data_IF_280202214639
#
_entry.id   IF_280202214639
#
_cell.length_a   1.000
_cell.length_b   1.000
_cell.length_c   1.000
_cell.angle_alpha   90.00
_cell.angle_beta   90.00
_cell.angle_gamma   90.00
#
_symmetry.space_group_name_H-M   'P 1'
#
loop_
_entity.id
_entity.type
_entity.pdbx_description
1 polymer ?
#
# COMPACT_ATOMS: atom_id res chain seq x y z
N UNK A 1 -21.53 19.91 -0.47
CA UNK A 1 -20.34 19.38 -0.84
C UNK A 1 -20.06 18.79 0.91
N UNK A 2 -20.34 17.14 1.13
CA UNK A 2 -19.31 16.80 2.12
C UNK A 2 -17.72 17.25 1.86
N UNK A 3 -17.68 17.79 3.06
CA UNK A 3 -16.07 17.76 3.39
C UNK A 3 -15.08 16.63 3.59
N UNK A 4 -14.70 16.72 1.96
CA UNK A 4 -13.46 15.71 1.82
C UNK A 4 -12.97 15.37 3.23
N UNK A 5 -13.40 14.57 4.36
CA UNK A 5 -12.29 14.56 4.96
C UNK A 5 -10.42 14.02 4.86
N UNK A 6 -9.61 14.83 4.68
CA UNK A 6 -8.57 14.61 3.98
C UNK A 6 -7.80 13.61 5.09
N UNK A 7 -8.28 12.06 4.90
CA UNK A 7 -7.89 11.30 5.09
C UNK A 7 -6.32 10.33 4.68
N UNK A 8 -6.10 9.60 5.36
CA UNK A 8 -5.02 8.57 4.69
C UNK A 8 -5.55 7.31 3.88
N UNK A 9 -6.81 6.25 4.95
CA UNK A 9 -7.32 5.24 4.63
C UNK A 9 -6.51 4.24 3.89
N UNK A 10 -5.84 4.08 4.63
CA UNK A 10 -4.63 2.65 3.84
C UNK A 10 -5.30 1.78 3.65
N UNK A 11 -6.79 1.35 4.22
CA UNK A 11 -7.10 -0.08 4.04
C UNK A 11 -8.40 0.26 2.19
N UNK A 12 -8.85 0.94 2.50
CA UNK A 12 -9.20 2.15 1.16
C UNK A 12 -8.33 1.79 0.01
N UNK A 13 -7.14 2.37 0.80
CA UNK A 13 -5.84 2.57 -0.84
C UNK A 13 -5.08 1.40 -0.94
N UNK A 14 -5.27 0.24 -0.23
CA UNK A 14 -5.23 -1.40 -0.71
C UNK A 14 -5.91 -1.77 -1.73
N UNK A 15 -7.55 -1.54 -0.99
CA UNK A 15 -8.42 -2.18 -2.11
C UNK A 15 -8.27 -1.59 -3.95
N UNK A 16 -8.34 -0.41 -3.67
CA UNK A 16 -7.78 0.62 -4.66
C UNK A 16 -7.03 0.08 -5.50
N UNK A 17 -5.30 -0.45 -4.99
CA UNK A 17 -4.46 -0.14 -5.64
C UNK A 17 -4.51 -1.94 -6.22
N UNK A 18 -5.13 -2.65 -5.59
CA UNK A 18 -5.30 -4.20 -6.00
C UNK A 18 -6.43 -4.18 -7.46
N UNK A 19 -7.16 -3.48 -7.11
CA UNK A 19 -7.98 -3.28 -8.29
C UNK A 19 -7.31 -2.88 -9.53
N UNK A 20 -6.60 -1.28 -9.58
CA UNK A 20 -5.79 -1.05 -10.81
C UNK A 20 -4.34 -2.13 -11.05
N UNK A 21 -3.94 -2.99 -9.77
CA UNK A 21 -2.67 -3.78 -10.06
C UNK A 21 -3.41 -4.72 -11.60
N UNK A 22 -4.56 -5.06 -10.71
CA UNK A 22 -5.44 -6.52 -11.81
C UNK A 22 -5.41 -5.54 -13.12
N UNK A 23 -5.90 -4.13 -13.65
CA UNK A 23 -6.55 -4.08 -14.55
C UNK A 23 -5.05 -3.97 -15.21
N UNK A 24 -4.42 -3.06 -14.87
CA UNK A 24 -2.75 -3.01 -15.58
C UNK A 24 -2.27 -4.86 -15.95
N UNK A 25 -2.45 -6.01 -14.90
CA UNK A 25 -1.98 -6.82 -15.50
C UNK A 25 -3.32 -7.66 -16.13
N UNK A 26 -4.47 -7.31 -16.62
CA UNK A 26 -5.30 -7.93 -17.59
C UNK A 26 -5.33 -7.87 -19.14
N UNK A 27 -4.20 -6.18 -19.16
CA UNK A 27 -3.90 -5.38 -20.30
C UNK A 27 -2.17 -5.97 -20.63
N UNK A 28 -1.75 -7.06 -20.17
CA UNK A 28 -0.56 -7.86 -20.63
C UNK A 28 -1.40 -8.74 -21.56
N UNK A 29 -0.40 -8.43 -22.51
CA UNK A 29 -0.14 -10.20 -23.60
C UNK A 29 0.01 -11.12 -22.77
N UNK A 30 -0.90 -12.18 -22.70
CA UNK A 30 -0.70 -13.35 -22.01
C UNK A 30 -1.35 -14.41 -23.52
N UNK A 31 -0.19 -15.41 -23.57
CA UNK A 31 -0.45 -16.23 -24.60
C UNK A 31 -0.63 -17.58 -23.99
N UNK A 32 -2.49 -17.44 -23.34
CA UNK A 32 -3.05 -18.35 -22.89
C UNK A 32 -2.47 -18.77 -21.62
N UNK A 33 -1.05 -18.38 -21.30
CA UNK A 33 -0.53 -18.73 -20.08
C UNK A 33 -1.09 -18.46 -18.24
N UNK A 34 -0.90 -19.28 -17.50
CA UNK A 34 -1.53 -18.67 -16.43
C UNK A 34 -0.30 -18.15 -15.80
N UNK A 35 -0.62 -16.98 -15.05
CA UNK A 35 0.06 -15.94 -14.25
C UNK A 35 0.73 -16.90 -13.15
N UNK A 36 1.81 -16.70 -12.77
CA UNK A 36 2.41 -17.48 -11.66
C UNK A 36 3.11 -16.45 -10.80
N UNK A 37 3.60 -15.63 -10.99
CA UNK A 37 4.40 -14.84 -9.92
C UNK A 37 3.94 -13.03 -10.53
N UNK A 38 3.38 -12.22 -9.72
CA UNK A 38 3.93 -10.88 -9.69
C UNK A 38 5.30 -10.19 -9.03
N UNK A 39 6.25 -9.56 -9.71
CA UNK A 39 6.90 -8.80 -8.94
C UNK A 39 6.49 -7.32 -9.28
N UNK A 40 6.59 -6.49 -7.86
CA UNK A 40 6.02 -5.29 -7.77
C UNK A 40 6.90 -4.32 -7.38
N UNK A 41 8.03 -3.44 -8.06
CA UNK A 41 9.02 -2.35 -7.79
C UNK A 41 8.08 -1.20 -6.66
N UNK A 42 8.52 -1.04 -5.67
CA UNK A 42 8.09 0.38 -4.84
C UNK A 42 9.31 1.03 -4.95
N UNK A 43 8.89 2.46 -4.54
CA UNK A 43 9.81 3.77 -4.08
C UNK A 43 10.64 3.23 -2.69
N UNK A 44 11.66 3.70 -2.68
CA UNK A 44 12.29 3.64 -2.01
C UNK A 44 12.20 4.16 -0.57
N UNK A 45 10.85 5.38 -0.82
CA UNK A 45 11.24 6.04 0.25
C UNK A 45 9.33 6.43 0.79
N UNK A 46 8.69 6.01 -0.04
CA UNK A 46 7.31 6.23 0.54
C UNK A 46 6.68 4.27 0.24
N UNK A 47 7.09 3.64 0.03
CA UNK A 47 6.67 2.21 -0.79
C UNK A 47 5.50 2.29 -1.56
N UNK A 48 5.36 3.26 -2.25
CA UNK A 48 4.36 3.49 -3.53
C UNK A 48 5.03 2.57 -4.89
N UNK A 49 3.95 1.48 -4.96
CA UNK A 49 3.80 0.72 -6.21
C UNK A 49 4.91 1.86 -7.32
N UNK A 50 5.76 1.31 -8.22
CA UNK A 50 6.16 2.42 -9.60
C UNK A 50 6.07 1.30 -10.75
N UNK A 51 6.16 0.56 -10.88
CA UNK A 51 5.92 -0.57 -11.76
C UNK A 51 6.30 -2.33 -11.65
N UNK A 52 6.29 -2.78 -12.38
CA UNK A 52 5.64 -4.55 -12.03
C UNK A 52 6.27 -5.27 -13.79
N UNK A 53 6.17 -5.96 -13.00
CA UNK A 53 6.93 -7.97 -14.22
C UNK A 53 5.39 -8.97 -13.87
N UNK A 54 4.64 -9.05 -14.89
CA UNK A 54 3.49 -10.50 -14.94
C UNK A 54 4.41 -11.20 -15.35
N UNK A 55 4.73 -12.45 -14.47
CA UNK A 55 5.53 -13.85 -14.87
C UNK A 55 4.86 -14.78 -14.93
N UNK A 56 4.74 -15.55 -15.92
CA UNK A 56 3.78 -16.71 -16.58
C UNK A 56 4.10 -18.14 -16.16
N UNK A 57 3.63 -18.73 -16.26
CA UNK A 57 4.42 -20.36 -15.47
C UNK A 57 5.41 -20.82 -16.39
N UNK A 58 5.45 -20.38 -17.71
CA UNK A 58 7.09 -20.76 -18.18
C UNK A 58 8.19 -19.96 -17.88
N UNK A 59 8.00 -19.22 -16.81
CA UNK A 59 9.06 -17.99 -15.95
C UNK A 59 8.77 -17.16 -17.16
N UNK A 60 8.40 -16.44 -18.42
CA UNK A 60 8.27 -15.86 -19.52
C UNK A 60 7.77 -14.41 -18.61
N UNK A 61 7.99 -13.30 -19.20
CA UNK A 61 7.41 -11.68 -18.35
C UNK A 61 6.33 -11.65 -19.92
N UNK A 62 5.55 -11.57 -18.93
CA UNK A 62 4.20 -10.80 -20.38
C UNK A 62 3.92 -9.81 -20.43
N UNK A 63 3.88 -9.23 -21.93
CA UNK A 63 4.03 -7.84 -22.20
C UNK A 63 3.70 -6.67 -22.19
N UNK A 64 3.36 -5.51 -22.23
CA UNK A 64 2.44 -4.51 -22.00
C UNK A 64 1.94 -3.95 -23.41
N UNK A 65 0.65 -4.72 -23.96
CA UNK A 65 0.66 -4.46 -25.40
C UNK A 65 0.96 -3.10 -25.91
N UNK A 66 0.80 -1.65 -25.31
CA UNK A 66 0.75 -0.02 -25.15
C UNK A 66 1.55 0.34 -24.81
N UNK A 67 2.97 -0.19 -24.51
CA UNK A 67 4.55 0.30 -23.83
C UNK A 67 5.23 0.55 -24.88
N UNK A 68 5.16 1.28 -25.76
CA UNK A 68 6.01 1.75 -27.19
C UNK A 68 7.60 1.51 -26.29
N UNK A 69 8.01 1.81 -25.32
CA UNK A 69 9.68 1.33 -24.19
C UNK A 69 9.47 0.34 -23.64
N UNK A 70 9.84 -1.34 -23.72
CA UNK A 70 10.01 -1.71 -22.79
C UNK A 70 11.39 -1.74 -22.31
N UNK A 71 10.80 -0.92 -20.98
CA UNK A 71 12.35 -0.68 -19.90
C UNK A 71 13.53 -1.46 -19.75
N UNK A 72 14.52 -1.53 -19.78
CA UNK A 72 15.30 -2.90 -19.53
C UNK A 72 14.81 -3.71 -18.63
N UNK A 73 15.07 -4.86 -18.41
CA UNK A 73 14.93 -5.70 -18.06
C UNK A 73 13.03 -6.57 -18.49
N UNK A 74 12.37 -5.93 -18.83
CA UNK A 74 10.90 -6.34 -18.86
C UNK A 74 9.99 -6.13 -17.73
N UNK A 75 9.95 -4.58 -17.13
CA UNK A 75 9.21 -4.37 -16.04
C UNK A 75 8.00 -2.92 -17.25
N UNK A 76 6.85 -3.74 -16.38
CA UNK A 76 6.04 -2.62 -17.14
C UNK A 76 5.80 -1.38 -15.90
N UNK A 77 5.42 0.12 -16.36
CA UNK A 77 4.81 1.09 -15.67
C UNK A 77 3.44 1.06 -15.21
N UNK A 78 3.35 0.97 -13.77
CA UNK A 78 2.05 0.96 -13.19
C UNK A 78 1.04 2.09 -13.75
N UNK A 79 -0.05 2.30 -14.20
CA UNK A 79 -1.02 3.17 -14.87
C UNK A 79 -2.33 3.18 -13.71
N UNK A 80 -2.33 4.22 -13.06
CA UNK A 80 -3.82 4.78 -12.71
C UNK A 80 -5.20 4.73 -13.38
N UNK A 81 -5.80 3.55 -13.61
CA UNK A 81 -7.20 3.53 -14.95
C UNK A 81 -8.08 4.10 -13.55
N UNK A 82 -8.22 4.22 -12.51
CA UNK A 82 -9.45 4.85 -11.55
C UNK A 82 -8.38 5.90 -10.99
N UNK A 83 -9.50 6.27 -10.43
CA UNK A 83 -9.37 7.87 -9.17
C UNK A 83 -9.28 6.95 -7.86
N UNK A 84 -7.84 7.27 -6.87
CA UNK A 84 -8.21 7.11 -5.97
C UNK A 84 -8.66 7.61 -4.97
N UNK A 85 -9.20 7.02 -4.25
CA UNK A 85 -10.71 8.01 -3.20
C UNK A 85 -9.56 8.20 -2.09
N UNK A 86 -8.38 8.15 -1.69
CA UNK A 86 -7.57 8.12 -0.74
C UNK A 86 -6.50 9.01 -1.32
N UNK A 87 -5.97 10.51 0.03
CA UNK A 87 -5.19 11.39 -0.01
C UNK A 87 -3.73 10.25 -0.61
N UNK A 88 -3.74 8.84 -0.34
CA UNK A 88 -2.39 8.46 -0.55
C UNK A 88 -1.05 8.44 -1.51
N UNK A 89 -2.05 8.56 -2.63
CA UNK A 89 -1.82 8.41 -4.14
C UNK A 89 -0.87 9.97 -4.22
N UNK A 90 -1.85 10.78 -3.60
CA UNK A 90 -1.14 12.40 -4.02
C UNK A 90 -0.22 12.70 -2.77
N UNK A 91 1.18 13.12 -3.19
CA UNK A 91 2.55 13.51 -1.98
C UNK A 91 2.01 14.67 -1.17
N UNK A 92 1.58 15.78 -1.86
CA UNK A 92 1.19 17.11 -1.30
C UNK A 92 0.40 17.33 -0.43
N UNK A 93 -1.10 16.46 -0.87
CA UNK A 93 -2.20 16.30 0.13
C UNK A 93 -1.62 15.13 1.20
N UNK A 94 -1.06 13.92 0.82
CA UNK A 94 -0.95 13.33 2.11
C UNK A 94 0.26 13.92 2.71
N UNK A 95 1.17 14.74 2.72
CA UNK A 95 2.10 15.57 3.38
C UNK A 95 1.19 16.43 4.55
N UNK A 96 0.34 17.21 4.11
CA UNK A 96 -0.80 18.01 4.64
C UNK A 96 -1.30 17.77 5.73
N UNK A 97 -2.07 15.92 4.77
CA UNK A 97 -2.41 15.38 6.27
C UNK A 97 -1.70 15.23 7.36
N UNK A 98 -0.31 14.80 7.24
CA UNK A 98 0.65 14.59 8.18
C UNK A 98 0.41 15.61 9.34
N UNK A 99 0.78 16.77 8.50
CA UNK A 99 0.80 18.22 9.18
C UNK A 99 -0.36 18.36 10.09
N UNK A 100 -1.41 18.54 9.19
CA UNK A 100 -2.71 18.63 10.20
C UNK A 100 -3.14 18.09 11.21
N UNK A 101 -2.53 16.34 11.58
CA UNK A 101 -2.65 15.44 12.02
C UNK A 101 -2.01 16.37 13.79
N UNK A 102 -0.44 16.22 12.73
CA UNK A 102 0.78 16.30 14.34
C UNK A 102 0.04 17.87 15.00
N UNK A 103 -0.18 18.78 13.96
CA UNK A 103 -0.87 19.93 14.98
C UNK A 103 -2.20 19.88 15.85
N UNK A 104 -2.76 18.76 15.03
CA UNK A 104 -3.94 18.35 16.33
C UNK A 104 -3.52 17.60 17.57
N UNK A 105 -2.76 17.06 17.61
CA UNK A 105 -1.53 15.52 18.23
C UNK A 105 -1.23 16.39 19.33
N UNK A 106 -0.42 17.77 19.39
CA UNK A 106 0.09 18.55 19.50
C UNK A 106 -0.62 19.01 20.76
N UNK A 107 -1.96 19.39 20.48
CA UNK A 107 -2.67 20.23 21.60
C UNK A 107 -3.22 19.02 22.61
N UNK A 108 -3.71 17.78 22.06
CA UNK A 108 -3.69 17.12 22.72
C UNK A 108 -2.69 16.41 23.75
N UNK A 109 -1.42 16.32 23.47
CA UNK A 109 -0.39 15.51 23.98
C UNK A 109 0.86 16.78 23.41
N UNK A 110 1.18 17.91 23.98
CA UNK A 110 2.70 18.52 24.32
C UNK A 110 4.03 18.02 23.99
N UNK A 111 3.72 16.48 24.58
CA UNK A 111 5.21 15.73 23.95
C UNK A 111 4.81 14.87 22.89
N UNK A 112 3.93 15.47 21.72
CA UNK A 112 3.62 14.05 20.90
C UNK A 112 4.86 14.35 19.78
N UNK A 113 5.64 13.59 18.98
CA UNK A 113 6.57 14.04 18.11
C UNK A 113 6.66 14.47 16.71
N UNK A 114 6.97 14.75 15.71
CA UNK A 114 6.74 15.19 14.56
C UNK A 114 6.93 14.15 13.81
N UNK A 115 8.54 13.23 13.77
CA UNK A 115 9.20 12.34 13.35
C UNK A 115 7.83 11.31 13.66
N UNK A 116 7.20 11.06 14.54
CA UNK A 116 6.61 10.06 14.41
C UNK A 116 5.28 9.45 13.48
N UNK A 117 5.33 10.46 12.72
CA UNK A 117 4.01 10.96 11.66
C UNK A 117 3.90 11.40 10.55
N UNK A 118 5.74 10.80 10.01
CA UNK A 118 5.77 11.37 8.07
C UNK A 118 6.03 9.92 7.69
N UNK A 119 5.28 10.45 6.25
CA UNK A 119 4.72 8.89 5.36
C UNK A 119 6.21 8.57 4.66
N UNK A 120 7.09 9.69 4.78
CA UNK A 120 8.45 9.05 4.00
C UNK A 120 9.69 8.98 5.10
N UNK A 121 8.90 8.65 6.31
CA UNK A 121 10.20 8.34 7.00
C UNK A 121 10.19 6.83 7.50
N UNK A 122 11.51 6.30 7.21
CA UNK A 122 11.40 4.83 7.42
C UNK A 122 10.86 4.36 8.97
N UNK A 123 10.20 3.64 8.94
CA UNK A 123 9.22 2.96 10.67
C UNK A 123 8.69 3.97 11.27
N UNK A 124 8.14 4.35 10.66
CA UNK A 124 7.13 5.66 11.12
C UNK A 124 5.61 5.25 11.09
N UNK A 125 4.41 5.80 12.00
CA UNK A 125 3.55 5.02 11.70
C UNK A 125 2.53 4.94 10.92
N UNK A 126 2.80 5.85 9.66
CA UNK A 126 2.07 5.92 8.65
C UNK A 126 2.85 4.50 7.41
N UNK A 127 4.10 5.02 7.75
CA UNK A 127 5.38 4.24 7.13
C UNK A 127 4.86 2.33 7.16
N UNK A 128 4.69 2.54 8.28
CA UNK A 128 4.38 0.91 8.72
C UNK A 128 3.01 0.49 8.13
N UNK A 129 1.76 1.33 8.09
CA UNK A 129 0.67 1.45 7.86
C UNK A 129 0.48 1.01 5.99
N UNK A 130 1.35 2.08 5.84
CA UNK A 130 1.74 1.35 3.75
C UNK A 130 2.12 0.04 3.51
N UNK A 131 3.35 -0.57 4.49
CA UNK A 131 3.65 -2.11 3.93
C UNK A 131 2.20 -2.75 4.65
N UNK A 132 1.86 -2.37 5.56
CA UNK A 132 0.43 -3.14 6.27
C UNK A 132 -0.64 -3.59 4.71
N UNK A 133 -0.52 -2.25 4.21
CA UNK A 133 -1.83 -1.88 3.09
C UNK A 133 -1.18 -2.38 1.64
N UNK A 134 0.03 -2.46 1.46
CA UNK A 134 0.97 -3.45 0.16
C UNK A 134 0.67 -5.07 0.67
N UNK A 135 0.81 -5.32 1.77
CA UNK A 135 -0.21 -6.79 2.28
C UNK A 135 -1.07 -7.29 2.20
N UNK A 136 -2.40 -6.39 2.47
CA UNK A 136 -3.59 -6.67 2.34
C UNK A 136 -3.79 -6.95 0.72
N UNK A 137 -3.04 -5.88 -0.11
CA UNK A 137 -3.18 -5.68 -1.60
C UNK A 137 -2.68 -7.36 -1.89
N UNK A 138 -1.57 -7.21 -1.98
CA UNK A 138 -0.97 -8.94 -2.15
C UNK A 138 -2.02 -10.13 -1.58
N UNK A 139 -2.65 -10.21 -0.72
CA UNK A 139 -3.83 -11.12 -0.08
C UNK A 139 -5.11 -10.97 -1.25
N UNK A 140 -5.09 -9.83 -1.69
CA UNK A 140 -6.47 -9.62 -2.59
C UNK A 140 -6.78 -10.37 -3.91
N UNK A 141 -5.27 -10.17 -4.61
CA UNK A 141 -4.50 -10.29 -5.48
C UNK A 141 -5.25 -11.34 -5.89
N UNK A 142 -4.80 -12.24 -5.61
CA UNK A 142 -5.70 -13.33 -6.84
C UNK A 142 -6.78 -13.53 -6.55
N UNK A 143 -7.67 -13.31 -5.88
CA UNK A 143 -9.24 -13.28 -6.48
C UNK A 143 -9.64 -11.98 -7.47
N UNK A 144 -9.00 -10.99 -7.04
CA UNK A 144 -9.51 -9.98 -8.02
C UNK A 144 -8.66 -10.26 -9.42
N UNK A 145 -7.58 -11.20 -9.93
CA UNK A 145 -7.03 -11.38 -10.70
C UNK A 145 -7.87 -12.00 -11.53
N UNK A 146 -8.72 -13.11 -10.77
CA UNK A 146 -9.88 -14.31 -11.42
C UNK A 146 -10.92 -13.62 -11.91
N UNK A 147 -11.51 -12.57 -10.84
CA UNK A 147 -12.79 -12.03 -10.99
C UNK A 147 -12.43 -10.72 -12.17
N UNK A 148 -11.26 -10.51 -12.94
CA UNK A 148 -11.03 -9.59 -13.90
C UNK A 148 -10.57 -10.41 -15.16
N UNK A 149 -10.79 -12.01 -14.96
CA UNK A 149 -10.69 -13.21 -16.18
C UNK A 149 -9.15 -13.55 -16.10
N UNK A 150 -8.88 -13.11 -15.35
CA UNK A 150 -6.79 -13.36 -15.27
C UNK A 150 -6.74 -14.65 -14.65
N UNK A 151 -6.48 -15.99 -15.66
CA UNK A 151 -6.24 -17.42 -15.34
C UNK A 151 -4.31 -17.21 -14.45
N UNK A 152 -4.77 -18.02 -13.30
CA UNK A 152 -3.15 -18.07 -12.23
C UNK A 152 -2.97 -19.28 -11.88
N UNK A 153 -1.71 -19.22 -11.29
CA UNK A 153 -1.16 -20.87 -10.87
C UNK A 153 -1.53 -20.64 -9.41
N UNK A 154 -2.21 -22.25 -9.12
CA UNK A 154 -2.46 -22.36 -7.73
C UNK A 154 -1.62 -21.69 -6.83
N UNK A 155 -0.16 -22.08 -7.01
CA UNK A 155 1.00 -21.58 -6.08
C UNK A 155 1.49 -19.89 -6.25
N UNK A 156 0.26 -18.90 -7.07
CA UNK A 156 0.27 -17.80 -7.32
C UNK A 156 0.79 -17.25 -6.00
N UNK A 157 1.99 -16.07 -5.92
CA UNK A 157 2.11 -15.12 -5.33
C UNK A 157 2.85 -14.04 -5.96
N UNK A 158 3.11 -12.89 -4.95
CA UNK A 158 3.14 -11.15 -5.22
C UNK A 158 4.51 -11.41 -4.60
N UNK A 159 5.36 -10.60 -4.73
CA UNK A 159 6.72 -10.33 -4.57
C UNK A 159 7.13 -8.81 -4.93
N UNK A 160 7.27 -8.49 -3.63
CA UNK A 160 7.83 -6.80 -3.37
C UNK A 160 9.17 -6.83 -3.43
N UNK A 161 9.54 -5.41 -4.34
CA UNK A 161 11.14 -5.03 -4.55
C UNK A 161 11.53 -3.59 -4.06
N UNK A 162 12.35 -3.19 -4.04
CA UNK A 162 13.08 -1.74 -3.57
C UNK A 162 14.16 -1.90 -3.95
N UNK A 163 14.54 -1.22 -4.99
CA UNK A 163 16.36 -1.19 -5.64
C UNK A 163 16.72 -2.82 -5.82
N UNK A 164 15.79 -3.31 -6.21
CA UNK A 164 16.25 -4.92 -6.97
C UNK A 164 16.49 -6.18 -5.62
N UNK A 165 16.34 -4.97 -4.23
CA UNK A 165 16.09 -6.33 -2.89
C UNK A 165 14.76 -7.24 -2.70
N UNK A 166 14.49 -7.86 -2.47
CA UNK A 166 13.11 -8.48 -2.01
C UNK A 166 12.89 -7.97 -0.47
N UNK A 167 11.88 -7.33 -0.69
CA UNK A 167 11.18 -6.60 0.55
C UNK A 167 10.19 -7.66 1.36
N UNK A 168 10.44 -8.45 2.20
CA UNK A 168 9.62 -9.32 2.95
C UNK A 168 8.60 -8.18 4.05
N UNK A 169 7.21 -8.20 3.70
CA UNK A 169 6.22 -8.29 4.41
C UNK A 169 5.36 -8.97 5.51
N UNK A 170 6.02 -9.26 6.27
CA UNK A 170 5.46 -10.36 7.37
C UNK A 170 4.65 -9.85 8.31
N UNK A 171 3.60 -10.36 8.90
CA UNK A 171 2.45 -9.76 9.78
C UNK A 171 3.40 -9.31 10.88
N UNK A 172 3.45 -10.46 11.68
CA UNK A 172 4.11 -10.46 13.15
C UNK A 172 5.72 -9.59 13.18
N UNK A 173 6.58 -9.20 11.87
CA UNK A 173 7.19 -8.07 12.34
C UNK A 173 6.82 -6.32 12.35
N UNK A 174 5.48 -6.57 11.31
CA UNK A 174 5.17 -4.95 11.03
C UNK A 174 3.96 -5.43 12.30
N UNK A 175 3.94 -6.07 13.21
CA UNK A 175 2.77 -6.11 14.00
C UNK A 175 3.91 -5.60 15.26
N UNK A 176 5.16 -5.80 15.33
CA UNK A 176 5.83 -5.58 16.17
C UNK A 176 6.57 -4.31 16.22
N UNK A 177 6.86 -4.21 15.44
CA UNK A 177 7.28 -2.76 14.86
C UNK A 177 6.15 -1.39 15.27
N UNK A 178 4.55 -1.34 14.77
CA UNK A 178 3.72 -0.96 14.57
C UNK A 178 3.41 -0.59 16.45
N UNK A 179 3.35 -1.66 17.03
CA UNK A 179 3.45 -1.53 18.66
C UNK A 179 4.30 -0.81 19.24
N UNK A 180 5.39 -1.43 18.88
CA UNK A 180 7.03 -0.37 19.34
C UNK A 180 6.50 1.19 18.92
N UNK A 181 6.31 1.46 17.88
CA UNK A 181 5.88 3.24 17.83
C UNK A 181 4.79 3.50 18.40
N UNK A 182 3.89 2.76 18.09
CA UNK A 182 2.61 3.09 19.18
C UNK A 182 2.71 3.44 20.57
N UNK A 183 3.62 2.51 21.46
CA UNK A 183 3.76 2.90 22.59
C UNK A 183 5.04 3.94 22.86
N UNK A 184 5.47 4.51 21.84
CA UNK A 184 6.17 5.82 22.44
C UNK A 184 5.37 7.03 21.97
N UNK A 185 4.37 6.64 20.80
CA UNK A 185 3.56 8.29 20.30
C UNK A 185 2.01 8.35 20.36
N UNK A 186 1.58 7.04 20.85
CA UNK A 186 0.06 6.89 20.52
C UNK A 186 -0.54 6.34 22.05
N UNK A 187 0.36 6.74 23.47
CA UNK A 187 0.01 6.90 24.27
C UNK A 187 -1.98 7.12 25.15
N UNK A 188 -1.59 8.64 24.49
CA UNK A 188 -2.65 9.42 24.68
C UNK A 188 -3.66 8.62 23.86
N UNK A 189 -4.96 8.09 24.48
CA UNK A 189 -6.15 7.64 23.91
C UNK A 189 -6.66 8.57 22.85
N UNK A 190 -6.67 9.98 23.08
CA UNK A 190 -7.58 11.00 22.23
C UNK A 190 -6.48 10.83 21.11
N UNK A 191 -5.49 11.09 21.15
CA UNK A 191 -4.41 11.02 19.82
C UNK A 191 -4.72 9.38 19.15
N UNK A 192 -4.31 8.33 19.98
CA UNK A 192 -4.73 7.51 18.89
C UNK A 192 -6.05 7.16 18.43
N UNK A 193 -6.96 7.88 19.02
CA UNK A 193 -8.42 7.87 18.39
C UNK A 193 -8.37 8.89 17.06
N UNK A 194 -7.82 9.76 16.94
CA UNK A 194 -7.53 10.40 16.03
C UNK A 194 -7.02 9.57 14.90
N UNK A 195 -5.58 9.38 15.18
CA UNK A 195 -4.39 8.56 14.32
C UNK A 195 -5.62 7.27 14.05
N UNK A 196 -6.71 6.60 14.81
CA UNK A 196 -7.31 5.56 13.79
C UNK A 196 -8.17 5.89 12.81
N UNK A 197 -8.78 7.42 13.21
CA UNK A 197 -10.19 8.15 11.80
C UNK A 197 -9.15 8.57 11.00
N UNK A 198 -7.65 8.96 10.61
CA UNK A 198 -7.18 8.86 9.45
C UNK A 198 -6.65 7.48 8.75
N UNK A 199 -6.01 7.12 9.83
CA UNK A 199 -5.99 5.75 9.08
C UNK A 199 -6.55 4.62 8.56
N UNK A 200 -8.12 4.66 8.88
CA UNK A 200 -8.50 3.77 8.50
C UNK A 200 -9.85 3.94 8.20
N UNK A 201 -10.84 3.40 7.28
CA UNK A 201 -12.02 3.69 6.60
C UNK A 201 -12.65 2.75 7.19
N UNK A 202 -12.74 1.33 6.85
CA UNK A 202 -13.23 0.28 7.84
C UNK A 202 -13.06 0.02 9.45
N UNK A 203 -14.54 -0.44 9.76
CA UNK A 203 -14.53 -1.40 11.16
C UNK A 203 -13.46 -1.65 11.93
N UNK A 204 -13.21 -2.54 11.08
CA UNK A 204 -12.60 -4.08 11.45
C UNK A 204 -11.32 -3.77 11.95
N UNK A 205 -10.45 -2.68 10.75
CA UNK A 205 -9.14 -2.22 11.29
C UNK A 205 -9.16 -1.44 11.71
N UNK A 206 -9.92 -0.53 12.31
CA UNK A 206 -10.22 0.83 13.47
C UNK A 206 -10.01 0.23 14.49
N UNK A 207 -11.01 -1.29 15.13
CA UNK A 207 -11.05 -2.32 16.26
C UNK A 207 -9.42 -3.03 16.31
N UNK A 208 -9.01 -2.82 15.23
CA UNK A 208 -7.68 -3.77 15.27
C UNK A 208 -6.56 -2.97 15.88
N UNK A 209 -6.70 -1.70 15.29
CA UNK A 209 -5.63 -0.84 15.24
C UNK A 209 -5.68 -0.15 17.14
N UNK A 210 -6.72 0.09 17.21
CA UNK A 210 -7.66 0.12 18.58
C UNK A 210 -6.65 -0.73 19.81
N UNK A 211 -7.27 -1.54 19.48
CA UNK A 211 -6.64 -2.84 20.59
C UNK A 211 -5.29 -2.78 20.51
N UNK A 212 -4.46 -2.83 19.54
CA UNK A 212 -2.85 -2.75 19.69
C UNK A 212 -2.36 -2.18 21.01
N UNK A 213 -1.48 -2.36 21.71
CA UNK A 213 -1.23 -1.89 23.32
C UNK A 213 -0.53 -0.46 22.83
#
# INVERSE_FOLDING_TARGET
MANQTNQYNFDSWAEFLTINMAENIRRCERSQEKLKKLHIELDPHDYKPTRFKAILDSDIVATHTNTSADSEDGYSTIKNFYHCPTALADQETSAKIGRDFIDAAQKQDSAFFDDAWLLTMDGCIPHLLTQFALRSMSKMMAEQLRFVGVDINDDFYVQFHVNDNTVSLTYDELVLALKRQMGFYLTNLKVKKMACEICFRHKENKVWFMSLP
#
